data_IF_806751325554
#
_entry.id   IF_806751325554
#
_cell.length_a   1.000
_cell.length_b   1.000
_cell.length_c   1.000
_cell.angle_alpha   90.00
_cell.angle_beta   90.00
_cell.angle_gamma   90.00
#
_symmetry.space_group_name_H-M   'P 1'
#
loop_
_entity.id
_entity.type
_entity.pdbx_description
1 polymer ?
#
# COMPACT_ATOMS: atom_id res chain seq x y z
N UNK A 1 9.97 -8.53 3.83
CA UNK A 1 8.68 -9.53 3.67
C UNK A 1 8.14 -10.38 3.90
N UNK A 2 8.74 -11.60 3.93
CA UNK A 2 7.84 -12.62 5.05
C UNK A 2 7.32 -12.61 5.96
N UNK A 3 7.73 -11.51 6.90
CA UNK A 3 7.04 -10.90 8.28
C UNK A 3 6.06 -9.82 7.70
N UNK A 4 5.81 -9.08 7.10
CA UNK A 4 4.38 -8.30 6.36
C UNK A 4 3.56 -9.20 5.84
N UNK A 5 3.76 -10.67 5.00
CA UNK A 5 2.65 -11.30 4.83
C UNK A 5 1.87 -11.98 5.63
N UNK A 6 2.45 -12.54 6.89
CA UNK A 6 2.09 -13.40 8.23
C UNK A 6 1.29 -12.02 8.57
N UNK A 7 1.50 -10.82 8.80
CA UNK A 7 1.21 -9.59 9.53
C UNK A 7 -0.67 -9.59 8.94
N UNK A 8 -0.41 -9.71 7.58
CA UNK A 8 -1.61 -9.76 6.76
C UNK A 8 -2.60 -11.08 6.09
N UNK A 9 -1.70 -12.06 6.77
CA UNK A 9 -2.91 -13.08 6.57
C UNK A 9 -3.44 -14.06 7.84
N UNK A 10 -2.99 -13.62 8.92
CA UNK A 10 -3.60 -14.23 9.98
C UNK A 10 -5.53 -14.05 10.43
N UNK A 11 -5.60 -15.20 11.03
CA UNK A 11 -6.77 -15.19 10.86
C UNK A 11 -7.38 -14.03 11.34
N UNK A 12 -7.33 -13.53 12.55
CA UNK A 12 -8.05 -11.93 12.42
C UNK A 12 -8.13 -10.70 11.15
N UNK A 13 -7.54 -11.10 10.23
CA UNK A 13 -6.91 -10.53 9.09
C UNK A 13 -8.39 -10.04 8.48
N UNK A 14 -9.00 -8.25 8.12
CA UNK A 14 -9.61 -7.85 7.19
C UNK A 14 -9.33 -8.29 5.78
N UNK A 15 -8.30 -9.08 5.10
CA UNK A 15 -8.12 -9.13 4.04
C UNK A 15 -8.06 -10.36 3.40
N UNK A 16 -9.21 -10.52 2.33
CA UNK A 16 -9.75 -11.81 2.00
C UNK A 16 -8.41 -12.64 1.24
N UNK A 17 -7.95 -11.48 0.24
CA UNK A 17 -6.66 -12.48 -0.44
C UNK A 17 -5.44 -11.50 -0.21
N UNK A 18 -4.18 -11.59 -0.29
CA UNK A 18 -2.48 -11.03 -0.22
C UNK A 18 -1.92 -11.40 -1.28
N UNK A 19 -1.72 -10.42 -2.39
CA UNK A 19 -0.87 -10.27 -3.88
C UNK A 19 0.25 -9.70 -3.14
N UNK A 20 1.48 -9.98 -3.79
CA UNK A 20 2.46 -9.59 -4.15
C UNK A 20 2.76 -8.86 -5.39
N UNK A 21 2.89 -7.93 -5.35
CA UNK A 21 2.93 -6.96 -6.81
C UNK A 21 4.92 -6.87 -6.82
N UNK A 22 4.98 -7.47 -8.46
CA UNK A 22 6.10 -7.79 -9.07
C UNK A 22 6.28 -7.22 -10.39
N UNK A 23 7.80 -6.42 -10.69
CA UNK A 23 8.11 -6.03 -11.87
C UNK A 23 8.26 -6.83 -12.64
N UNK A 24 8.07 -6.59 -14.11
CA UNK A 24 7.58 -7.48 -15.26
C UNK A 24 9.11 -8.24 -15.34
N UNK A 25 8.75 -9.36 -15.62
CA UNK A 25 9.89 -10.63 -16.08
C UNK A 25 10.51 -11.39 -14.14
N UNK A 26 9.88 -10.34 -13.43
CA UNK A 26 10.67 -11.02 -11.64
C UNK A 26 10.13 -11.90 -11.42
N UNK A 27 10.68 -12.73 -10.67
CA UNK A 27 10.89 -13.99 -10.07
C UNK A 27 10.94 -14.15 -8.46
N UNK A 28 10.12 -14.75 -7.39
CA UNK A 28 10.59 -14.64 -6.47
C UNK A 28 9.88 -16.18 -6.10
N UNK A 29 10.20 -17.28 -6.54
CA UNK A 29 9.90 -18.40 -6.21
C UNK A 29 10.13 -18.95 -4.74
N UNK A 30 10.72 -18.43 -3.73
CA UNK A 30 11.23 -18.05 -2.78
C UNK A 30 10.11 -17.65 -1.61
N UNK A 31 8.88 -17.06 -2.01
CA UNK A 31 8.08 -16.04 -1.92
C UNK A 31 6.26 -16.97 -1.93
N UNK A 32 5.83 -17.90 -1.04
CA UNK A 32 4.81 -18.17 -0.93
C UNK A 32 3.73 -17.36 -1.19
N UNK A 33 3.52 -16.37 -1.91
CA UNK A 33 2.29 -15.72 -2.09
C UNK A 33 1.71 -15.76 -3.32
N UNK A 34 0.62 -15.07 -3.60
CA UNK A 34 -0.32 -14.85 -4.92
C UNK A 34 1.08 -13.99 -5.53
N UNK A 35 0.92 -13.83 -6.74
CA UNK A 35 1.73 -13.10 -7.62
C UNK A 35 1.00 -12.17 -8.48
N UNK A 36 1.39 -10.81 -8.54
CA UNK A 36 1.06 -9.87 -9.81
C UNK A 36 1.91 -9.21 -10.32
N UNK A 37 1.96 -9.69 -11.74
CA UNK A 37 2.38 -8.99 -12.35
C UNK A 37 2.17 -7.32 -12.87
N UNK A 38 3.05 -6.12 -13.09
CA UNK A 38 2.70 -5.21 -13.65
C UNK A 38 2.72 -4.93 -15.11
N UNK A 39 1.79 -4.65 -16.04
CA UNK A 39 1.39 -4.75 -16.97
C UNK A 39 1.33 -3.31 -17.80
N UNK A 40 1.98 -2.50 -16.87
CA UNK A 40 2.75 -1.73 -17.61
C UNK A 40 4.38 -0.90 -17.67
N UNK A 41 5.08 -2.05 -18.04
CA UNK A 41 6.55 -2.04 -17.79
C UNK A 41 7.16 -0.48 -17.32
N UNK A 42 7.83 -0.43 -16.71
CA UNK A 42 8.61 1.12 -16.37
C UNK A 42 7.85 2.27 -15.88
N UNK A 43 6.58 2.06 -15.49
CA UNK A 43 5.30 2.72 -15.05
C UNK A 43 5.49 3.43 -13.77
N UNK A 44 6.93 2.16 -12.91
CA UNK A 44 7.04 2.52 -11.33
C UNK A 44 5.78 1.75 -10.70
N UNK A 45 5.83 3.11 -9.55
CA UNK A 45 4.47 2.08 -8.48
C UNK A 45 3.09 2.29 -8.67
N UNK A 46 2.70 3.18 -9.81
CA UNK A 46 1.39 2.95 -10.65
C UNK A 46 0.89 1.72 -11.30
N UNK A 47 2.42 1.43 -12.01
CA UNK A 47 1.93 0.39 -12.92
C UNK A 47 1.48 -1.22 -11.87
N UNK A 48 2.47 -1.24 -10.19
CA UNK A 48 2.00 -1.94 -9.72
C UNK A 48 0.95 -1.68 -8.91
N UNK A 49 0.39 -0.76 -8.49
CA UNK A 49 -1.05 0.02 -7.97
C UNK A 49 -2.29 -0.82 -8.81
N UNK A 50 -1.85 -0.40 -10.17
CA UNK A 50 -2.94 -0.82 -11.45
C UNK A 50 -3.18 -2.10 -11.55
N UNK A 51 -1.97 -3.23 -11.61
CA UNK A 51 -1.95 -4.43 -11.59
C UNK A 51 -2.76 -4.77 -10.25
N UNK A 52 -2.29 -4.71 -9.30
CA UNK A 52 -3.36 -5.29 -7.93
C UNK A 52 -4.88 -4.74 -8.03
N UNK A 53 -4.85 -3.35 -8.15
CA UNK A 53 -6.51 -2.93 -8.27
C UNK A 53 -7.16 -3.92 -9.18
N UNK A 54 -6.57 -4.26 -10.40
CA UNK A 54 -7.12 -5.29 -11.53
C UNK A 54 -7.42 -7.02 -11.16
N UNK A 55 -6.86 -7.54 -10.30
CA UNK A 55 -6.94 -8.63 -9.43
C UNK A 55 -7.73 -8.54 -8.12
N UNK A 56 -7.77 -7.13 -7.71
CA UNK A 56 -8.66 -6.88 -6.46
C UNK A 56 -10.08 -7.53 -6.97
N UNK A 57 -11.00 -8.44 -6.06
CA UNK A 57 -12.23 -8.74 -6.30
C UNK A 57 -13.34 -7.64 -5.06
N UNK A 58 -12.36 -7.18 -4.25
CA UNK A 58 -13.09 -6.31 -3.22
C UNK A 58 -13.19 -4.72 -3.81
N UNK A 59 -14.07 -4.16 -3.35
CA UNK A 59 -14.11 -2.47 -3.63
C UNK A 59 -12.77 -2.08 -3.24
N UNK A 60 -12.15 -2.31 -2.18
CA UNK A 60 -11.16 -1.56 -1.53
C UNK A 60 -9.77 -2.88 -1.63
N UNK A 61 -8.90 -2.07 -1.83
CA UNK A 61 -7.51 -2.58 -1.77
C UNK A 61 -6.65 -2.05 -0.64
N UNK A 62 -6.09 -2.56 0.48
CA UNK A 62 -5.08 -2.08 1.35
C UNK A 62 -3.75 -2.37 0.62
N UNK A 63 -2.66 -1.17 0.44
CA UNK A 63 -1.51 -1.32 -0.81
C UNK A 63 -0.74 -1.14 0.88
N UNK A 64 0.65 -1.44 0.86
CA UNK A 64 1.87 -1.32 1.44
C UNK A 64 2.70 -1.54 0.98
N UNK A 65 4.21 -0.98 1.07
CA UNK A 65 5.72 -1.31 0.63
C UNK A 65 6.34 -2.44 1.20
N UNK A 66 7.04 -2.98 0.63
CA UNK A 66 7.50 -4.08 1.03
C UNK A 66 8.56 -3.43 2.29
N UNK A 67 9.12 -2.42 2.07
CA UNK A 67 9.80 -1.73 2.83
C UNK A 67 9.11 -1.04 3.97
N UNK A 68 8.35 -1.03 4.64
CA UNK A 68 7.50 -0.72 5.77
C UNK A 68 7.04 -1.93 6.47
N UNK A 69 7.94 -2.71 6.96
CA UNK A 69 7.90 -4.14 7.58
C UNK A 69 6.96 -4.20 8.68
N UNK A 70 6.53 -3.54 9.23
CA UNK A 70 5.89 -3.23 10.75
C UNK A 70 3.83 -2.85 10.31
N UNK A 71 3.41 -2.88 8.71
CA UNK A 71 2.61 -2.66 8.60
C UNK A 71 1.58 -3.78 8.78
N UNK A 72 0.35 -3.59 9.09
CA UNK A 72 -0.30 -4.83 9.17
C UNK A 72 -1.95 -4.48 9.51
N UNK A 73 -2.44 -5.72 9.64
CA UNK A 73 -3.93 -6.04 9.28
C UNK A 73 -4.53 -5.01 9.91
N UNK A 74 -4.56 -4.66 11.77
CA UNK A 74 -4.84 -3.38 12.30
C UNK A 74 -4.69 -2.40 11.60
N UNK A 75 -3.48 -1.95 10.85
CA UNK A 75 -3.66 -0.66 10.05
C UNK A 75 -4.34 -0.27 9.33
N UNK A 76 -4.60 -1.71 8.53
CA UNK A 76 -5.83 -1.83 7.04
C UNK A 76 -7.52 -1.99 7.96
N UNK A 77 -8.01 -2.01 9.21
CA UNK A 77 -8.40 -2.03 9.91
C UNK A 77 -9.42 -0.90 9.96
N UNK A 78 -7.92 -0.01 10.79
CA UNK A 78 -8.05 1.49 11.28
C UNK A 78 -8.41 2.48 10.01
N UNK A 79 -7.71 1.96 9.01
CA UNK A 79 -7.94 3.05 7.96
C UNK A 79 -9.33 2.74 6.93
N UNK A 80 -9.89 1.59 7.21
CA UNK A 80 -11.21 1.01 6.89
C UNK A 80 -12.23 2.05 7.79
N UNK A 81 -11.93 2.50 8.96
CA UNK A 81 -13.04 3.20 9.60
C UNK A 81 -13.35 4.46 9.29
N UNK A 82 -12.24 5.08 8.62
CA UNK A 82 -12.59 6.14 7.62
C UNK A 82 -12.66 6.40 6.65
N UNK A 83 -12.81 5.33 5.88
CA UNK A 83 -14.39 5.03 5.06
C UNK A 83 -15.76 4.72 4.92
N UNK A 84 -15.34 4.11 6.18
CA UNK A 84 -16.77 3.37 6.68
C UNK A 84 -18.05 4.92 7.50
N UNK A 85 -17.12 5.66 7.90
CA UNK A 85 -17.78 7.05 8.76
C UNK A 85 -17.60 8.01 7.97
N UNK A 86 -17.44 8.22 6.80
CA UNK A 86 -17.34 9.27 5.64
C UNK A 86 -18.87 9.34 5.14
N UNK A 87 -19.68 10.37 5.08
CA UNK A 87 -20.59 11.09 4.61
C UNK A 87 -20.76 10.39 3.16
N UNK A 88 -19.64 10.39 2.17
CA UNK A 88 -19.15 10.29 0.62
C UNK A 88 -18.27 9.06 0.49
N UNK A 89 -18.40 8.58 -0.72
CA UNK A 89 -17.27 7.55 -1.06
C UNK A 89 -15.94 8.16 -1.17
N UNK A 90 -14.78 7.97 -0.58
CA UNK A 90 -13.84 8.85 -1.20
C UNK A 90 -12.57 7.31 -2.05
N UNK A 91 -11.96 8.02 -2.63
CA UNK A 91 -10.95 7.33 -3.85
C UNK A 91 -9.95 6.48 -3.18
N UNK A 92 -9.53 7.24 -2.21
CA UNK A 92 -7.91 6.77 -1.35
C UNK A 92 -8.07 6.98 -0.10
N UNK A 93 -7.59 6.48 1.06
CA UNK A 93 -7.24 7.12 2.67
C UNK A 93 -5.38 6.54 2.69
N UNK A 94 -4.75 7.78 2.35
CA UNK A 94 -3.47 7.56 2.61
C UNK A 94 -3.10 8.05 3.80
N UNK A 95 -1.43 7.23 4.52
CA UNK A 95 -0.62 7.81 5.93
C UNK A 95 0.02 8.89 5.26
N UNK A 96 0.42 10.05 6.48
CA UNK A 96 1.18 10.67 6.35
C UNK A 96 2.37 10.40 8.06
N UNK A 97 3.36 10.18 7.21
CA UNK A 97 4.25 9.09 8.32
C UNK A 97 4.64 9.98 9.71
N UNK A 98 5.26 9.55 11.04
CA UNK A 98 5.80 10.55 11.27
C UNK A 98 6.47 11.56 10.77
N UNK A 99 7.32 11.71 9.80
CA UNK A 99 8.05 12.77 9.55
C UNK A 99 7.36 13.67 8.99
N UNK A 100 6.04 13.61 8.54
CA UNK A 100 4.91 14.84 7.73
C UNK A 100 4.77 14.70 6.25
N UNK A 101 5.52 12.86 6.07
CA UNK A 101 5.54 12.62 4.33
C UNK A 101 4.40 11.90 4.07
N UNK A 102 3.80 12.13 2.87
CA UNK A 102 3.03 11.70 2.81
C UNK A 102 3.32 9.90 2.07
N UNK A 103 3.11 8.54 2.37
CA UNK A 103 3.45 7.62 1.81
C UNK A 103 1.91 7.13 1.07
N UNK A 104 2.39 7.39 -0.41
CA UNK A 104 1.63 7.11 -1.61
C UNK A 104 1.20 5.54 -1.60
N UNK A 105 1.85 4.75 -1.08
CA UNK A 105 2.04 3.30 -1.23
C UNK A 105 1.40 2.51 0.15
N UNK A 106 0.93 3.36 1.05
CA UNK A 106 0.58 3.02 2.62
C UNK A 106 -0.76 3.55 2.46
N UNK A 107 -1.50 2.79 2.44
CA UNK A 107 -2.90 3.13 2.52
C UNK A 107 -4.35 2.45 1.72
N UNK A 108 -5.25 2.86 1.83
CA UNK A 108 -6.42 2.34 0.93
C UNK A 108 -7.04 2.86 -0.14
N UNK A 109 -7.07 1.90 -1.33
CA UNK A 109 -7.58 2.48 -2.49
C UNK A 109 -8.73 1.98 -2.85
N UNK A 110 -9.93 2.96 -3.36
CA UNK A 110 -11.31 1.97 -3.79
C UNK A 110 -10.95 1.86 -5.50
N UNK A 111 -10.74 0.72 -5.72
CA UNK A 111 -11.45 -0.37 -6.94
C UNK A 111 -12.03 1.07 -8.36
N UNK A 112 -12.88 2.04 -8.17
CA UNK A 112 -12.97 2.91 -9.16
C UNK A 112 -12.38 3.30 -9.10
N UNK A 113 -10.76 4.07 -8.87
CA UNK A 113 -9.66 4.70 -9.37
C UNK A 113 -9.02 3.85 -10.72
N UNK A 114 -9.45 3.05 -10.74
CA UNK A 114 -8.92 2.03 -11.65
C UNK A 114 -8.62 2.42 -13.40
N UNK A 115 -10.32 2.74 -13.54
CA UNK A 115 -10.46 3.19 -14.63
C UNK A 115 -9.33 4.09 -15.44
N UNK A 116 -9.31 5.48 -14.96
CA UNK A 116 -8.70 6.59 -14.61
C UNK A 116 -6.65 6.26 -14.70
N UNK A 117 -6.79 5.37 -13.75
CA UNK A 117 -5.43 5.27 -13.58
C UNK A 117 -5.07 4.14 -14.75
N UNK A 118 -5.21 3.33 -15.50
CA UNK A 118 -5.43 2.52 -16.40
C UNK A 118 -5.22 3.62 -17.71
N UNK A 119 -5.96 4.83 -17.70
CA UNK A 119 -5.91 4.97 -18.80
C UNK A 119 -4.92 6.26 -18.76
N UNK A 120 -4.61 6.31 -17.62
CA UNK A 120 -3.16 7.37 -17.44
C UNK A 120 -1.68 7.09 -18.18
N UNK A 121 -2.05 5.11 -17.79
CA UNK A 121 -0.64 4.42 -17.98
C UNK A 121 -0.47 4.31 -19.43
N UNK A 122 -1.51 3.71 -20.16
CA UNK A 122 -1.95 3.37 -21.44
C UNK A 122 -1.21 4.84 -22.53
N UNK A 123 -1.78 6.17 -21.86
CA UNK A 123 -1.30 7.27 -22.87
C UNK A 123 0.34 7.60 -22.67
N UNK A 124 0.37 6.78 -21.62
CA UNK A 124 2.14 6.91 -21.65
C UNK A 124 2.85 8.03 -21.05
N UNK A 125 2.96 9.41 -21.56
CA UNK A 125 3.44 10.48 -20.93
C UNK A 125 3.93 10.50 -19.65
N UNK A 126 5.64 10.77 -19.26
CA UNK A 126 5.83 10.56 -18.32
C UNK A 126 5.73 11.41 -17.26
N UNK A 127 5.10 12.62 -17.94
CA UNK A 127 4.69 13.51 -16.62
C UNK A 127 3.72 13.35 -16.32
N UNK A 128 2.58 12.51 -16.31
CA UNK A 128 1.56 11.80 -16.00
C UNK A 128 1.55 10.39 -14.97
N UNK A 129 2.71 9.68 -15.26
CA UNK A 129 3.21 8.74 -14.42
C UNK A 129 4.05 8.91 -12.95
N UNK A 130 3.78 10.10 -12.00
CA UNK A 130 3.76 10.15 -11.13
C UNK A 130 2.39 10.04 -10.24
N UNK A 131 2.60 9.09 -9.48
CA UNK A 131 1.73 8.41 -8.27
C UNK A 131 0.96 10.03 -7.28
N UNK A 132 1.95 11.07 -7.40
CA UNK A 132 1.41 12.30 -6.61
C UNK A 132 0.28 13.01 -7.43
N UNK A 133 0.56 13.15 -8.86
CA UNK A 133 -0.11 14.03 -9.81
C UNK A 133 -1.69 13.45 -9.88
N UNK A 134 -1.43 11.85 -10.22
CA UNK A 134 -2.82 11.34 -9.84
C UNK A 134 -3.59 11.35 -8.59
N UNK A 135 -2.83 11.60 -7.72
CA UNK A 135 -4.00 11.52 -6.41
C UNK A 135 -4.39 13.11 -6.26
N UNK A 136 -3.70 13.42 -6.90
CA UNK A 136 -4.44 15.73 -7.11
C UNK A 136 -5.68 15.26 -7.99
N UNK A 137 -5.81 14.70 -8.50
CA UNK A 137 -7.18 14.67 -8.95
C UNK A 137 -8.65 13.09 -8.35
N UNK A 138 -7.58 12.64 -7.75
CA UNK A 138 -8.69 11.95 -6.74
C UNK A 138 -9.00 12.61 -5.23
N UNK A 139 -9.91 12.42 -4.98
CA UNK A 139 -10.54 12.35 -3.66
C UNK A 139 -10.19 11.88 -2.12
N UNK A 140 -9.30 12.25 -1.54
CA UNK A 140 -8.13 11.43 -0.75
C UNK A 140 -8.33 12.09 0.93
N UNK A 141 -8.21 11.43 1.57
CA UNK A 141 -8.34 11.15 3.00
C UNK A 141 -7.10 11.13 3.15
N UNK A 142 -6.27 11.98 3.97
CA UNK A 142 -5.00 11.76 4.76
C UNK A 142 -4.78 11.71 5.80
N UNK A 143 -4.25 10.60 6.53
CA UNK A 143 -4.33 10.14 7.98
C UNK A 143 -3.07 10.39 8.72
N UNK A 144 -3.14 11.13 9.50
CA UNK A 144 -1.36 11.27 10.15
C UNK A 144 -1.23 9.86 10.94
N UNK A 145 -0.13 9.30 10.87
CA UNK A 145 0.47 8.19 11.46
C UNK A 145 0.30 8.07 13.27
N UNK A 146 0.35 8.97 13.56
CA UNK A 146 -0.05 9.35 14.99
C UNK A 146 -1.52 9.10 15.37
N UNK A 147 -2.45 9.22 14.91
CA UNK A 147 -3.68 8.47 14.86
C UNK A 147 -3.91 7.37 14.67
N UNK A 148 -3.05 6.51 14.28
CA UNK A 148 -3.52 5.16 14.44
C UNK A 148 -2.37 4.15 15.39
N UNK A 149 -2.46 3.36 15.38
CA UNK A 149 -2.36 2.49 16.89
C UNK A 149 -1.00 1.94 16.05
N UNK A 150 0.44 2.14 16.96
CA UNK A 150 1.87 2.07 16.69
C UNK A 150 1.71 3.04 14.78
N UNK A 151 0.98 3.79 14.98
CA UNK A 151 0.93 4.34 13.15
C UNK A 151 2.78 4.77 13.04
N UNK A 152 3.21 5.58 13.56
CA UNK A 152 4.38 6.09 13.01
C UNK A 152 5.33 4.70 13.03
N UNK A 153 5.81 3.70 13.94
CA UNK A 153 6.20 2.33 13.56
C UNK A 153 6.34 1.84 12.59
N UNK A 154 4.49 1.55 12.10
CA UNK A 154 3.88 1.14 11.01
C UNK A 154 4.20 1.30 9.67
N UNK A 155 4.50 3.02 9.54
CA UNK A 155 4.64 3.84 8.51
C UNK A 155 6.29 3.85 8.04
N UNK A 156 6.88 3.68 8.64
CA UNK A 156 8.23 3.41 9.10
C UNK A 156 9.10 2.56 7.92
N UNK A 157 9.50 3.12 6.86
CA UNK A 157 10.39 2.37 6.11
C UNK A 157 11.93 1.79 6.59
N UNK A 158 12.07 0.49 5.60
CA UNK A 158 13.55 0.20 6.22
C UNK A 158 14.22 -0.31 5.01
N UNK A 159 15.33 0.17 4.88
CA UNK A 159 15.92 -0.11 3.30
C UNK A 159 17.50 -0.31 3.47
N UNK A 160 17.65 -0.83 4.46
CA UNK A 160 19.16 -1.17 4.81
C UNK A 160 18.93 -1.99 5.78
N UNK A 161 20.08 -2.89 6.05
CA UNK A 161 19.90 -3.93 7.00
C UNK A 161 20.15 -3.31 8.28
N UNK A 162 21.06 -2.01 8.79
CA UNK A 162 21.53 -1.85 9.72
C UNK A 162 20.08 -0.98 10.55
N UNK A 163 18.85 -0.47 9.19
CA UNK A 163 18.03 0.10 9.72
C UNK A 163 16.72 -0.79 10.48
N UNK A 164 16.80 -2.29 9.61
CA UNK A 164 16.13 -3.37 10.62
C UNK A 164 16.24 -3.73 11.78
N UNK A 165 18.27 -4.15 11.45
CA UNK A 165 18.62 -4.37 12.82
C UNK A 165 18.24 -3.50 14.09
N UNK A 166 18.30 -2.27 14.08
CA UNK A 166 17.65 -0.86 15.05
C UNK A 166 16.31 -0.95 15.01
N UNK A 167 15.55 -1.39 13.52
CA UNK A 167 14.12 -1.54 14.50
C UNK A 167 13.39 -2.86 15.23
N UNK A 168 14.64 -3.78 14.97
CA UNK A 168 14.31 -5.12 15.98
C UNK A 168 14.52 -4.87 17.11
N UNK A 169 15.47 -4.25 17.36
CA UNK A 169 16.42 -3.81 18.86
C UNK A 169 15.52 -3.87 19.78
N UNK A 170 14.39 -2.34 19.01
CA UNK A 170 13.45 -1.72 20.03
C UNK A 170 11.52 -2.63 19.76
N UNK A 171 11.65 -3.21 18.98
CA UNK A 171 10.75 -4.32 19.42
C UNK A 171 10.56 -5.55 20.63
N UNK A 172 12.80 -5.77 21.03
CA UNK A 172 12.85 -6.50 21.81
C UNK A 172 12.72 -5.92 23.45
N UNK A 173 12.43 -4.70 23.57
CA UNK A 173 12.41 -3.65 24.76
C UNK A 173 11.00 -2.89 24.80
N UNK A 174 10.19 -3.31 24.25
CA UNK A 174 9.09 -3.10 24.19
C UNK A 174 7.81 -4.39 24.60
#
# INVERSE_FOLDING_TARGET
MVRLLRALTGEDSPCTDVWLSIGTGESYPEIRAQKVSDRFPGCGPMGGLEAALKVCREEYLFVTPVDTPFADAQMARELMAYIATASQQHDAVLVIDGDGRLQTLLGIYHKQVLPELTQRLADGRKEKLRIRDFLRDLDVVYVNAEALTDGVRKSTSCNTPEEWQRLMEQESIS
#
